data_IF_694523663095
#
_entry.id   IF_694523663095
#
_cell.length_a   1.000
_cell.length_b   1.000
_cell.length_c   1.000
_cell.angle_alpha   90.00
_cell.angle_beta   90.00
_cell.angle_gamma   90.00
#
_symmetry.space_group_name_H-M   'P 1'
#
loop_
_entity.id
_entity.type
_entity.pdbx_description
1 polymer ?
#
# COMPACT_ATOMS: atom_id res chain seq x y z
N UNK A 1 28.66 -12.97 6.13
CA UNK A 1 27.44 -12.42 5.55
C UNK A 1 27.23 -11.30 6.40
N UNK A 2 27.47 -10.13 5.80
CA UNK A 2 26.81 -8.93 5.92
C UNK A 2 25.85 -8.67 6.44
N UNK A 3 25.03 -8.19 7.27
CA UNK A 3 23.59 -7.84 7.84
C UNK A 3 23.87 -6.29 7.58
N UNK A 4 24.01 -5.50 6.48
CA UNK A 4 23.62 -3.63 6.20
C UNK A 4 23.17 -3.69 7.36
N UNK A 5 22.16 -3.80 7.54
CA UNK A 5 21.11 -3.32 8.43
C UNK A 5 21.40 -3.24 10.23
N UNK A 6 22.32 -4.39 10.04
CA UNK A 6 22.93 -4.32 11.94
C UNK A 6 24.65 -3.36 11.69
N UNK A 7 25.14 -3.14 10.64
CA UNK A 7 25.99 -2.41 10.62
C UNK A 7 25.66 -0.87 10.46
N UNK A 8 24.53 -0.48 9.93
CA UNK A 8 23.73 0.84 9.35
C UNK A 8 23.24 0.79 10.56
N UNK A 9 22.80 0.20 11.67
CA UNK A 9 22.39 0.60 12.96
C UNK A 9 23.34 1.03 14.06
N UNK A 10 24.62 0.27 13.79
CA UNK A 10 25.91 0.93 14.62
C UNK A 10 26.54 2.14 14.26
N UNK A 11 26.51 1.93 13.17
CA UNK A 11 27.15 3.68 12.43
C UNK A 11 26.43 4.48 12.86
N UNK A 12 24.97 4.58 12.93
CA UNK A 12 24.21 5.48 13.24
C UNK A 12 23.80 5.39 15.12
N UNK A 13 24.60 4.62 15.95
CA UNK A 13 24.34 4.63 17.16
C UNK A 13 22.56 4.20 17.39
N UNK A 14 22.12 3.50 16.66
CA UNK A 14 20.33 3.14 17.01
C UNK A 14 20.31 1.61 17.73
N UNK A 15 19.63 1.80 18.95
CA UNK A 15 19.06 0.81 19.65
C UNK A 15 18.33 -0.30 18.60
N UNK A 16 18.90 -1.87 19.00
CA UNK A 16 17.65 -2.66 18.70
C UNK A 16 15.93 -2.06 19.05
N UNK A 17 15.12 -2.35 17.81
CA UNK A 17 13.86 -1.95 18.27
C UNK A 17 13.03 -3.48 18.64
N UNK A 18 12.39 -3.39 19.31
CA UNK A 18 11.23 -4.83 19.59
C UNK A 18 10.07 -4.80 19.92
N UNK A 19 9.34 -5.61 20.29
CA UNK A 19 8.02 -5.62 19.93
C UNK A 19 7.46 -4.30 21.18
N UNK A 20 7.55 -4.75 22.09
CA UNK A 20 7.00 -3.79 23.16
C UNK A 20 7.43 -1.88 22.69
N UNK A 21 8.25 -1.41 22.02
CA UNK A 21 8.83 -0.65 21.40
C UNK A 21 7.33 -0.18 20.22
N UNK A 22 7.13 -1.19 19.54
CA UNK A 22 5.93 -1.00 18.64
C UNK A 22 4.67 -0.82 18.99
N UNK A 23 4.52 -1.34 20.39
CA UNK A 23 3.14 -1.61 21.20
C UNK A 23 3.04 -0.04 21.75
N UNK A 24 3.93 0.30 22.29
CA UNK A 24 3.75 1.70 23.01
C UNK A 24 3.82 3.01 21.64
N UNK A 25 4.80 2.82 20.54
CA UNK A 25 4.30 3.65 19.55
C UNK A 25 3.16 3.79 19.12
N UNK A 26 2.35 2.22 18.35
CA UNK A 26 1.23 2.39 18.25
C UNK A 26 0.01 2.82 19.45
N UNK A 27 0.37 2.68 20.29
CA UNK A 27 -0.48 2.87 21.84
C UNK A 27 -0.96 4.86 21.01
N UNK A 28 0.38 5.03 21.38
CA UNK A 28 1.31 7.02 21.07
C UNK A 28 0.17 7.55 19.86
N UNK A 29 0.20 6.59 19.03
CA UNK A 29 -0.12 6.81 17.55
C UNK A 29 -2.39 6.49 17.66
N UNK A 30 -2.60 6.45 18.33
CA UNK A 30 -4.08 5.85 19.29
C UNK A 30 -4.71 4.92 18.08
N UNK A 31 -3.52 4.08 17.59
CA UNK A 31 -3.96 2.42 17.21
C UNK A 31 -4.62 1.43 18.21
N UNK A 32 -5.76 1.11 17.92
CA UNK A 32 -6.76 0.00 19.06
C UNK A 32 -7.41 -0.94 18.52
N UNK A 33 -8.64 -1.18 19.42
CA UNK A 33 -9.11 -2.72 19.41
C UNK A 33 -10.37 -1.92 18.59
N UNK A 34 -10.24 -3.07 17.45
CA UNK A 34 -11.46 -2.84 16.20
C UNK A 34 -11.20 -2.06 14.70
N UNK A 35 -9.96 -1.19 14.94
CA UNK A 35 -9.24 -0.07 13.84
C UNK A 35 -9.25 -1.12 12.42
N UNK A 36 -9.30 -0.81 11.53
CA UNK A 36 -9.04 -1.21 10.08
C UNK A 36 -8.06 -0.10 10.13
N UNK A 37 -6.52 -0.64 9.28
CA UNK A 37 -5.60 -0.23 8.76
C UNK A 37 -5.43 -0.40 8.00
N UNK A 38 -4.54 0.34 6.60
CA UNK A 38 -3.64 0.12 5.47
C UNK A 38 -2.24 0.62 5.81
N UNK A 39 -1.61 -0.24 5.86
CA UNK A 39 -0.18 0.25 6.10
C UNK A 39 0.81 -0.45 5.07
N UNK A 40 1.28 1.45 4.93
CA UNK A 40 2.91 1.19 4.36
C UNK A 40 4.03 1.19 5.17
N UNK A 41 5.05 0.06 5.05
CA UNK A 41 6.01 -0.28 6.06
C UNK A 41 7.56 -0.37 5.12
N UNK A 42 8.06 0.69 5.44
CA UNK A 42 9.98 0.14 5.08
C UNK A 42 10.70 0.37 6.10
N UNK A 43 10.99 -1.34 6.20
CA UNK A 43 11.87 -1.57 7.08
C UNK A 43 13.19 -0.96 7.33
N UNK A 44 13.79 -0.69 6.49
CA UNK A 44 14.91 -0.46 5.91
C UNK A 44 15.23 0.92 7.03
N UNK A 45 14.18 1.55 7.16
CA UNK A 45 14.49 2.62 7.99
C UNK A 45 14.41 2.77 9.49
N UNK A 46 14.26 1.30 10.46
CA UNK A 46 14.02 1.19 11.56
C UNK A 46 15.78 0.60 11.91
N UNK A 47 16.37 0.30 11.02
CA UNK A 47 17.62 -0.27 11.08
C UNK A 47 17.65 -1.51 11.97
N UNK A 48 17.67 -2.23 12.72
CA UNK A 48 17.80 -3.28 13.39
C UNK A 48 16.51 -3.65 14.28
N UNK A 49 15.37 -4.49 13.62
CA UNK A 49 14.47 -5.20 14.05
C UNK A 49 14.36 -6.36 14.54
N UNK A 50 14.19 -6.21 15.92
CA UNK A 50 14.15 -7.91 16.50
C UNK A 50 13.22 -8.48 16.11
N UNK A 51 12.93 -9.80 15.02
CA UNK A 51 12.02 -10.18 14.63
C UNK A 51 11.25 -10.02 13.37
N UNK A 52 12.05 -8.59 12.80
CA UNK A 52 11.77 -7.90 11.39
C UNK A 52 10.25 -7.74 11.32
N UNK A 53 10.00 -8.02 9.98
CA UNK A 53 8.60 -7.62 10.00
C UNK A 53 7.57 -8.65 10.58
N UNK A 54 7.71 -9.80 11.13
CA UNK A 54 7.20 -10.87 12.26
C UNK A 54 6.82 -9.66 13.43
N UNK A 55 7.71 -8.85 13.83
CA UNK A 55 7.54 -8.03 14.90
C UNK A 55 6.59 -7.07 14.99
N UNK A 56 6.68 -6.25 13.90
CA UNK A 56 5.83 -5.39 13.53
C UNK A 56 4.18 -5.57 13.56
N UNK A 57 4.30 -6.70 12.62
CA UNK A 57 2.68 -7.10 12.45
C UNK A 57 2.00 -7.86 13.64
N UNK A 58 3.45 -8.23 14.72
CA UNK A 58 2.42 -9.09 16.43
C UNK A 58 2.43 -8.05 16.93
N UNK A 59 3.40 -6.57 16.90
CA UNK A 59 2.61 -5.79 17.45
C UNK A 59 1.18 -5.02 17.12
N UNK A 60 0.61 -4.62 15.84
CA UNK A 60 -0.05 -4.68 15.29
C UNK A 60 -1.41 -5.24 15.28
N UNK A 61 -1.52 -6.76 15.62
CA UNK A 61 -2.06 -7.36 15.37
C UNK A 61 -2.71 -7.32 17.17
N UNK A 62 -2.08 -7.38 17.93
CA UNK A 62 -1.83 -7.08 19.23
C UNK A 62 -2.90 -5.53 19.57
N UNK A 63 -2.59 -4.48 19.03
CA UNK A 63 -3.53 -3.64 19.63
C UNK A 63 -4.24 -2.98 18.15
N UNK A 64 -4.74 -4.31 17.40
CA UNK A 64 -6.31 -4.28 16.87
C UNK A 64 -6.99 -4.94 17.36
N UNK A 65 -6.66 -6.45 18.03
CA UNK A 65 -7.25 -7.25 18.98
C UNK A 65 -7.80 -8.34 17.93
N UNK A 66 -9.15 -8.76 18.46
CA UNK A 66 -9.66 -9.81 17.50
C UNK A 66 -10.86 -9.38 16.50
N UNK A 67 -11.38 -7.90 16.72
CA UNK A 67 -12.06 -7.24 15.70
C UNK A 67 -11.57 -6.20 14.60
N UNK A 68 -10.29 -6.15 14.88
CA UNK A 68 -9.18 -5.49 13.84
C UNK A 68 -8.92 -5.57 12.96
N UNK A 69 -8.36 -5.05 11.87
CA UNK A 69 -8.11 -5.39 10.12
C UNK A 69 -7.05 -4.89 10.03
N UNK A 70 -6.18 -5.31 9.65
CA UNK A 70 -4.69 -5.41 8.96
C UNK A 70 -4.70 -5.36 7.05
N UNK A 71 -4.78 -4.52 6.49
CA UNK A 71 -4.50 -4.33 4.87
C UNK A 71 -3.25 -3.61 4.08
N UNK A 72 -2.68 -4.30 3.85
CA UNK A 72 -1.51 -4.24 2.58
C UNK A 72 -1.37 -4.25 1.39
N UNK A 73 -0.89 -3.64 0.44
CA UNK A 73 -0.99 -3.17 -1.11
C UNK A 73 -0.30 -4.29 -1.25
N UNK A 74 -0.57 -5.51 -2.01
CA UNK A 74 0.54 -6.93 -2.88
C UNK A 74 0.21 -6.60 -4.17
N UNK A 75 0.36 -5.44 -4.67
CA UNK A 75 0.00 -5.26 -6.40
C UNK A 75 0.92 -6.28 -7.05
N UNK A 76 1.33 -6.61 -8.43
CA UNK A 76 1.47 -7.51 -8.96
C UNK A 76 2.30 -7.07 -10.21
N UNK A 77 2.25 -5.29 -10.44
CA UNK A 77 2.57 -5.22 -11.78
C UNK A 77 3.40 -6.17 -12.78
N UNK A 78 4.52 -7.25 -12.05
CA UNK A 78 5.00 -8.18 -13.38
C UNK A 78 4.23 -8.90 -14.14
N UNK A 79 2.85 -9.34 -13.54
CA UNK A 79 1.53 -9.27 -14.69
C UNK A 79 0.72 -8.65 -15.68
N UNK A 80 1.53 -7.80 -15.65
CA UNK A 80 1.25 -6.34 -16.81
C UNK A 80 1.88 -7.22 -18.05
N UNK A 81 1.31 -7.13 -19.40
CA UNK A 81 1.88 -7.21 -20.41
C UNK A 81 3.03 -6.59 -20.59
N UNK A 82 3.66 -7.03 -21.48
CA UNK A 82 5.12 -6.86 -21.64
C UNK A 82 4.63 -5.29 -22.35
N UNK A 83 3.92 -5.43 -23.59
CA UNK A 83 3.51 -4.20 -24.31
C UNK A 83 3.43 -2.75 -23.54
N UNK A 84 2.84 -3.04 -22.38
CA UNK A 84 2.73 -2.13 -21.40
C UNK A 84 3.73 -1.23 -20.40
N UNK A 85 4.50 -2.26 -20.30
CA UNK A 85 5.83 -1.94 -20.11
C UNK A 85 6.68 -0.45 -20.39
N UNK A 86 7.17 0.57 -19.46
CA UNK A 86 7.36 1.49 -20.29
C UNK A 86 9.04 2.13 -19.64
N UNK A 87 8.99 1.73 -18.34
CA UNK A 87 10.44 1.81 -17.50
C UNK A 87 11.28 0.07 -16.75
N UNK A 88 11.89 -0.10 -17.38
CA UNK A 88 12.38 -0.38 -19.10
C UNK A 88 11.29 -0.79 -19.96
N UNK A 89 11.31 -0.11 -21.20
CA UNK A 89 10.12 -0.54 -22.36
C UNK A 89 11.33 -1.95 -22.78
N UNK A 90 9.93 -3.22 -23.20
CA UNK A 90 10.83 -3.94 -23.44
C UNK A 90 11.07 -4.00 -25.12
N UNK A 91 12.34 -4.42 -25.20
CA UNK A 91 12.28 -4.90 -26.88
C UNK A 91 11.40 -5.77 -27.48
N UNK A 92 10.96 -4.90 -28.34
CA UNK A 92 9.71 -5.74 -29.39
C UNK A 92 9.64 -7.31 -29.36
N UNK A 93 11.32 -7.55 -30.23
CA UNK A 93 11.57 -9.15 -30.20
C UNK A 93 11.46 -9.97 -28.84
N UNK A 94 11.38 -9.24 -27.95
CA UNK A 94 11.12 -10.53 -26.58
C UNK A 94 9.60 -10.36 -26.00
N UNK A 95 8.28 -9.56 -26.65
CA UNK A 95 7.18 -9.79 -26.00
C UNK A 95 6.51 -10.74 -26.47
N UNK A 96 6.43 -11.36 -27.49
CA UNK A 96 5.69 -12.75 -28.06
C UNK A 96 6.30 -13.78 -26.66
N UNK A 97 7.65 -13.86 -26.88
CA UNK A 97 8.38 -14.91 -25.82
C UNK A 97 7.64 -14.66 -24.19
N UNK A 98 7.85 -13.35 -23.84
CA UNK A 98 6.93 -13.26 -22.53
C UNK A 98 5.63 -13.45 -22.44
N UNK A 99 5.03 -13.10 -23.47
CA UNK A 99 3.40 -13.42 -23.10
C UNK A 99 3.38 -14.99 -23.13
N UNK A 100 4.02 -15.53 -24.18
CA UNK A 100 3.92 -16.91 -24.22
C UNK A 100 4.25 -18.01 -22.75
N UNK A 101 5.00 -17.60 -22.24
CA UNK A 101 5.86 -18.05 -20.97
C UNK A 101 5.50 -17.81 -19.45
N UNK A 102 4.67 -16.29 -19.89
CA UNK A 102 4.23 -15.81 -18.42
C UNK A 102 3.13 -16.51 -17.84
N UNK A 103 3.06 -16.97 -16.40
CA UNK A 103 2.18 -17.66 -15.51
C UNK A 103 0.62 -16.39 -15.01
N UNK A 104 -0.09 -16.92 -15.47
CA UNK A 104 -1.42 -16.36 -14.91
C UNK A 104 -1.17 -16.05 -13.29
N UNK A 105 -1.79 -14.57 -13.32
CA UNK A 105 -1.96 -14.54 -11.99
C UNK A 105 -2.89 -15.73 -11.10
N UNK A 106 -1.91 -15.80 -10.26
CA UNK A 106 -2.79 -16.77 -8.83
C UNK A 106 -2.62 -15.62 -7.28
N UNK A 107 -3.27 -16.13 -7.09
CA UNK A 107 -4.11 -14.77 -5.38
C UNK A 107 -2.68 -15.29 -4.32
N UNK A 108 -2.61 -16.65 -4.55
CA UNK A 108 -1.53 -17.44 -3.86
C UNK A 108 -0.03 -17.44 -3.88
N UNK A 109 0.84 -17.29 -5.32
CA UNK A 109 1.63 -17.77 -6.08
C UNK A 109 2.32 -16.42 -6.73
N UNK A 110 1.79 -15.56 -7.16
CA UNK A 110 2.18 -14.48 -7.54
C UNK A 110 2.92 -13.31 -6.57
N UNK A 111 3.81 -13.08 -7.24
CA UNK A 111 4.84 -11.88 -6.20
C UNK A 111 4.09 -10.46 -6.17
N UNK A 112 4.58 -9.95 -5.04
CA UNK A 112 4.27 -8.49 -4.87
C UNK A 112 5.57 -7.99 -4.42
N UNK A 113 6.43 -7.92 -6.29
CA UNK A 113 7.42 -6.97 -6.11
C UNK A 113 7.51 -5.64 -6.31
N UNK A 114 7.94 -5.07 -5.02
CA UNK A 114 8.39 -3.98 -4.86
C UNK A 114 7.27 -2.71 -3.89
N UNK A 115 6.57 -3.58 -3.40
CA UNK A 115 5.46 -3.72 -2.26
C UNK A 115 6.08 -3.79 -0.75
N UNK A 116 7.21 -4.08 -0.81
CA UNK A 116 7.99 -4.04 0.54
C UNK A 116 7.88 -5.72 1.55
N UNK A 117 8.83 -5.50 1.70
CA UNK A 117 8.67 -6.88 2.63
C UNK A 117 8.11 -7.09 3.65
N UNK A 118 7.59 -6.03 4.20
CA UNK A 118 6.22 -5.98 5.27
C UNK A 118 4.86 -6.38 4.65
N UNK A 119 4.52 -6.33 3.45
CA UNK A 119 3.51 -6.60 2.21
C UNK A 119 3.86 -8.12 2.09
N UNK A 120 4.87 -8.16 1.69
CA UNK A 120 5.31 -9.60 1.09
C UNK A 120 5.16 -10.95 2.32
N UNK A 121 5.60 -10.44 3.99
CA UNK A 121 5.45 -11.04 4.75
C UNK A 121 3.58 -11.25 5.19
N UNK A 122 3.09 -10.18 5.40
CA UNK A 122 1.57 -10.26 5.37
C UNK A 122 0.79 -11.34 4.34
N UNK A 123 0.94 -10.97 3.06
CA UNK A 123 0.65 -11.75 2.17
C UNK A 123 0.87 -13.42 2.23
N UNK A 124 1.70 -13.92 2.81
CA UNK A 124 2.20 -14.95 2.99
C UNK A 124 1.91 -15.44 4.26
N UNK A 125 0.81 -14.79 5.03
CA UNK A 125 0.56 -15.43 6.34
C UNK A 125 -0.69 -16.58 5.97
N UNK A 126 -0.70 -17.46 6.50
CA UNK A 126 -1.71 -18.65 6.68
C UNK A 126 -2.96 -17.84 6.44
N UNK A 127 -3.37 -16.94 7.53
CA UNK A 127 -4.73 -16.27 7.61
C UNK A 127 -4.70 -14.80 6.61
N UNK A 128 -4.30 -15.06 5.98
CA UNK A 128 -4.14 -13.59 4.91
C UNK A 128 -5.12 -14.36 3.64
N UNK A 129 -5.88 -12.81 3.19
CA UNK A 129 -6.60 -13.25 2.03
C UNK A 129 -6.29 -12.17 1.33
N UNK A 130 -6.32 -12.54 -0.05
CA UNK A 130 -5.50 -11.52 -1.34
C UNK A 130 -6.30 -11.43 -2.35
N UNK A 131 -6.99 -10.06 -2.75
CA UNK A 131 -7.98 -9.57 -4.18
C UNK A 131 -7.50 -10.25 -5.23
N UNK A 132 -8.56 -10.54 -5.95
CA UNK A 132 -8.42 -11.15 -7.27
C UNK A 132 -7.78 -10.33 -8.44
N UNK A 133 -7.39 -8.94 -7.84
CA UNK A 133 -6.94 -8.14 -9.01
C UNK A 133 -5.51 -8.45 -9.52
N UNK A 134 -5.20 -8.83 -10.91
CA UNK A 134 -3.52 -9.42 -10.88
C UNK A 134 -2.91 -8.40 -11.33
N UNK A 135 -3.34 -6.97 -11.57
CA UNK A 135 -2.06 -6.03 -11.10
C UNK A 135 -2.17 -5.14 -9.81
N UNK A 136 -3.16 -4.58 -9.34
CA UNK A 136 -3.85 -4.08 -7.95
C UNK A 136 -4.18 -4.60 -6.96
N UNK A 137 -3.84 -5.96 -6.77
CA UNK A 137 -4.26 -6.91 -5.32
C UNK A 137 -3.98 -6.28 -4.01
N UNK A 138 -4.62 -6.12 -3.15
CA UNK A 138 -4.55 -5.90 -1.26
C UNK A 138 -4.56 -7.36 -0.64
N UNK A 139 -3.49 -7.20 0.03
CA UNK A 139 -3.84 -8.56 1.36
C UNK A 139 -4.28 -8.35 2.63
N UNK A 140 -5.03 -9.05 3.06
CA UNK A 140 -5.88 -8.42 4.46
C UNK A 140 -5.73 -9.65 5.44
N UNK A 141 -5.72 -9.22 6.74
CA UNK A 141 -5.41 -10.39 8.14
C UNK A 141 -7.00 -9.68 9.02
N UNK A 142 -7.49 -10.16 9.69
CA UNK A 142 -8.44 -9.50 10.76
C UNK A 142 -9.64 -10.31 10.27
N UNK A 143 -10.66 -9.58 11.15
CA UNK A 143 -11.83 -9.65 10.99
C UNK A 143 -12.77 -9.36 9.95
N UNK A 144 -12.67 -8.33 9.50
CA UNK A 144 -12.99 -7.97 8.02
C UNK A 144 -12.15 -8.34 6.75
N UNK A 145 -11.28 -8.61 6.86
CA UNK A 145 -10.24 -9.28 5.95
C UNK A 145 -11.64 -9.62 4.41
N UNK A 146 -12.20 -10.24 4.49
CA UNK A 146 -13.07 -10.82 3.17
C UNK A 146 -13.99 -9.99 2.93
N UNK A 147 -14.61 -8.85 3.65
CA UNK A 147 -15.34 -8.07 2.79
C UNK A 147 -14.43 -7.07 2.67
N UNK A 148 -13.06 -6.75 2.81
CA UNK A 148 -12.55 -5.45 2.07
C UNK A 148 -12.05 -6.12 0.66
N UNK A 149 -11.82 -7.19 0.66
CA UNK A 149 -11.14 -7.32 -0.29
C UNK A 149 -12.02 -8.39 -1.26
N UNK A 150 -12.86 -8.79 -1.19
CA UNK A 150 -13.98 -9.33 -2.20
C UNK A 150 -14.56 -8.01 -3.57
N UNK A 151 -14.72 -8.72 -4.45
CA UNK A 151 -14.77 -8.51 -6.29
C UNK A 151 -14.43 -7.08 -5.96
N UNK A 152 -13.10 -7.53 -6.57
CA UNK A 152 -12.25 -6.14 -7.04
C UNK A 152 -12.22 -6.11 -8.79
N UNK A 153 -12.88 -5.46 -9.59
CA UNK A 153 -12.90 -5.31 -10.82
C UNK A 153 -11.50 -4.72 -11.30
N UNK A 154 -11.36 -5.52 -12.86
CA UNK A 154 -10.45 -4.72 -13.51
C UNK A 154 -10.25 -3.84 -14.00
N UNK A 155 -11.29 -3.05 -13.97
CA UNK A 155 -11.60 -1.72 -14.47
C UNK A 155 -11.77 -0.53 -13.34
N UNK A 156 -11.86 -1.02 -12.30
CA UNK A 156 -11.71 -0.20 -11.18
C UNK A 156 -10.31 -0.66 -10.09
N UNK A 157 -9.29 -0.52 -10.29
CA UNK A 157 -8.01 -1.29 -9.77
C UNK A 157 -7.93 -0.51 -8.25
N UNK A 158 -7.86 0.76 -8.74
CA UNK A 158 -7.68 1.46 -6.94
C UNK A 158 -8.79 2.70 -6.76
N UNK A 159 -10.25 2.24 -7.24
CA UNK A 159 -11.29 3.40 -7.53
C UNK A 159 -12.30 2.58 -6.43
N UNK A 160 -13.55 3.19 -6.10
CA UNK A 160 -14.29 3.51 -5.56
C UNK A 160 -15.00 1.78 -5.57
N UNK A 161 -14.73 0.93 -6.42
CA UNK A 161 -15.29 -0.74 -6.16
C UNK A 161 -13.98 -1.61 -5.66
N UNK A 162 -13.23 -1.35 -5.57
CA UNK A 162 -11.81 -1.81 -5.19
C UNK A 162 -11.81 -1.61 -3.57
N UNK A 163 -10.62 -2.70 -3.11
CA UNK A 163 -10.50 -2.28 -1.55
C UNK A 163 -9.94 -1.09 -0.81
N UNK A 164 -9.90 -0.29 -1.62
CA UNK A 164 -9.42 1.26 -1.34
C UNK A 164 -10.92 2.07 -0.43
N UNK A 165 -11.94 1.48 -1.47
CA UNK A 165 -13.36 1.87 -1.48
C UNK A 165 -13.93 1.78 -0.74
N UNK A 166 -13.90 0.16 -0.15
CA UNK A 166 -14.49 -0.49 1.23
C UNK A 166 -13.62 0.40 2.47
N UNK A 167 -12.08 0.61 2.10
CA UNK A 167 -11.74 1.32 3.65
C UNK A 167 -12.21 2.73 4.04
N UNK A 168 -12.26 3.02 2.56
CA UNK A 168 -12.56 4.61 2.66
C UNK A 168 -13.93 4.64 3.48
N UNK A 169 -15.30 3.35 3.10
CA UNK A 169 -16.60 3.74 3.85
C UNK A 169 -16.72 3.04 5.04
N UNK A 170 -15.44 2.16 5.49
CA UNK A 170 -15.39 1.69 6.89
C UNK A 170 -14.62 3.04 7.44
N UNK A 171 -14.20 4.04 7.07
CA UNK A 171 -13.20 4.97 7.98
C UNK A 171 -11.90 4.46 8.48
N UNK A 172 -11.08 3.91 7.37
CA UNK A 172 -9.54 2.99 7.99
C UNK A 172 -8.77 4.10 7.98
N UNK A 173 -7.82 3.38 9.21
CA UNK A 173 -7.00 4.25 9.13
C UNK A 173 -5.57 4.24 8.04
N UNK A 174 -4.89 5.13 7.76
CA UNK A 174 -3.59 4.92 7.15
C UNK A 174 -2.43 4.80 7.92
N UNK A 175 -1.90 3.85 7.85
CA UNK A 175 -0.34 3.43 8.85
C UNK A 175 1.30 3.93 7.82
N UNK A 176 1.47 4.84 7.96
CA UNK A 176 2.97 5.06 6.95
C UNK A 176 4.23 5.13 8.33
N UNK A 177 4.93 3.63 7.87
CA UNK A 177 5.76 3.42 8.97
C UNK A 177 7.05 3.13 8.36
N UNK A 178 7.68 4.31 8.52
CA UNK A 178 9.10 4.73 7.85
C UNK A 178 9.34 5.23 6.29
N UNK A 179 7.70 5.48 5.96
CA UNK A 179 7.89 6.39 4.74
C UNK A 179 6.54 7.44 4.71
N UNK A 180 6.35 7.38 3.34
CA UNK A 180 5.66 9.36 3.53
C UNK A 180 4.42 8.78 2.26
N UNK A 181 4.11 10.19 1.90
CA UNK A 181 2.93 10.11 0.81
C UNK A 181 3.48 9.85 -0.01
N UNK A 182 4.37 8.87 -0.50
CA UNK A 182 4.68 9.04 -2.34
C UNK A 182 4.47 7.14 -1.83
N UNK A 183 4.38 6.52 -0.95
CA UNK A 183 3.61 5.42 -0.81
C UNK A 183 2.42 5.02 -0.54
N UNK A 184 1.64 6.31 -0.13
CA UNK A 184 0.32 6.40 0.36
C UNK A 184 -0.53 6.14 -1.07
N UNK A 185 -0.81 4.59 -0.91
CA UNK A 185 -2.07 4.16 -1.79
C UNK A 185 -3.17 4.80 -1.81
N UNK A 186 -3.84 4.92 -0.75
CA UNK A 186 -4.89 5.57 -0.83
C UNK A 186 -5.16 7.06 -1.70
N UNK A 187 -4.36 7.58 -2.11
CA UNK A 187 -4.28 9.17 -2.64
C UNK A 187 -5.00 8.49 -4.23
N UNK A 188 -4.42 7.56 -4.89
CA UNK A 188 -5.09 7.52 -6.25
C UNK A 188 -6.85 7.22 -5.92
N UNK A 189 -7.44 6.78 -4.87
CA UNK A 189 -8.77 7.12 -4.73
C UNK A 189 -9.14 8.02 -4.92
N UNK A 190 -8.60 9.13 -4.59
CA UNK A 190 -9.05 10.54 -4.67
C UNK A 190 -9.15 10.86 -6.12
N UNK A 191 -7.70 10.56 -6.74
CA UNK A 191 -8.11 10.22 -8.91
C UNK A 191 -9.09 9.86 -9.01
N UNK A 192 -9.62 8.65 -8.86
CA UNK A 192 -10.99 8.23 -9.66
C UNK A 192 -12.04 9.14 -9.32
N UNK A 193 -12.27 10.27 -8.70
CA UNK A 193 -12.95 11.13 -7.98
C UNK A 193 -13.09 11.90 -9.37
N UNK A 194 -12.12 12.22 -10.10
CA UNK A 194 -11.89 13.08 -11.06
C UNK A 194 -11.74 12.91 -12.56
N UNK A 195 -12.28 13.35 -13.35
CA UNK A 195 -12.39 13.31 -14.91
C UNK A 195 -11.08 13.02 -15.88
N UNK A 196 -10.66 12.01 -15.70
CA UNK A 196 -9.39 11.88 -16.15
C UNK A 196 -9.74 11.07 -17.41
N UNK A 197 -8.28 10.67 -18.45
CA UNK A 197 -8.11 9.56 -19.36
C UNK A 197 -8.18 8.75 -18.62
N UNK A 198 -8.90 7.40 -19.52
CA UNK A 198 -8.77 6.45 -19.51
C UNK A 198 -7.06 5.62 -19.98
N UNK A 199 -6.46 4.84 -19.08
CA UNK A 199 -5.57 3.81 -19.99
C UNK A 199 -5.69 2.65 -20.39
N UNK A 200 -5.14 2.04 -21.00
CA UNK A 200 -5.45 0.25 -22.04
C UNK A 200 -4.52 -0.48 -20.79
N UNK A 201 -4.69 -1.40 -19.95
CA UNK A 201 -3.80 -2.53 -19.24
C UNK A 201 -4.25 -3.93 -19.50
N UNK A 202 -3.21 -4.62 -19.65
CA UNK A 202 -3.38 -5.85 -19.44
C UNK A 202 -2.75 -6.82 -19.08
N UNK A 203 -3.36 -8.11 -18.52
CA UNK A 203 -2.68 -9.08 -17.54
C UNK A 203 -2.94 -10.39 -18.05
N UNK A 204 -2.58 -11.53 -18.08
CA UNK A 204 -2.57 -12.71 -17.69
C UNK A 204 -3.58 -13.39 -16.88
N UNK A 205 -5.08 -13.56 -16.81
CA UNK A 205 -5.61 -14.03 -16.46
C UNK A 205 -6.01 -15.62 -16.52
N UNK A 206 -6.28 -16.76 -15.75
CA UNK A 206 -6.49 -17.98 -16.30
C UNK A 206 -5.87 -18.31 -17.56
N UNK A 207 -4.97 -17.94 -17.87
CA UNK A 207 -4.16 -18.57 -19.31
C UNK A 207 -4.00 -17.36 -20.72
N UNK A 208 -5.32 -16.89 -20.34
CA UNK A 208 -5.85 -15.42 -21.34
C UNK A 208 -5.16 -13.97 -20.97
N UNK A 209 -4.61 -13.41 -21.86
CA UNK A 209 -4.34 -11.84 -21.63
C UNK A 209 -5.81 -11.01 -22.00
N UNK A 210 -6.38 -10.59 -20.46
CA UNK A 210 -7.40 -9.76 -20.34
C UNK A 210 -7.00 -8.25 -20.88
N UNK A 211 -7.78 -7.28 -21.79
CA UNK A 211 -7.77 -5.87 -21.84
C UNK A 211 -8.50 -5.35 -21.06
N UNK A 212 -7.91 -4.12 -19.70
CA UNK A 212 -8.91 -3.68 -19.06
C UNK A 212 -8.84 -2.21 -19.71
N UNK A 213 -9.39 -1.17 -18.99
CA UNK A 213 -9.02 0.41 -18.62
C UNK A 213 -9.23 0.56 -17.37
N UNK A 214 -8.31 1.45 -16.57
CA UNK A 214 -8.15 2.24 -15.95
C UNK A 214 -8.00 3.87 -16.20
N UNK A 215 -7.95 4.54 -14.79
CA UNK A 215 -7.84 5.96 -15.02
C UNK A 215 -6.21 6.22 -14.97
N UNK A 216 -5.58 6.64 -15.84
CA UNK A 216 -4.04 7.53 -15.77
C UNK A 216 -3.97 7.84 -14.42
N UNK A 217 -2.75 7.52 -13.53
CA UNK A 217 -2.60 7.55 -11.79
C UNK A 217 -1.39 8.65 -11.88
N UNK A 218 -1.49 9.44 -11.04
CA UNK A 218 0.23 9.62 -10.61
C UNK A 218 0.00 10.78 -11.41
N UNK A 219 -0.47 11.78 -12.39
CA UNK A 219 -0.02 12.61 -13.51
C UNK A 219 0.52 13.73 -13.25
N UNK A 220 0.77 14.00 -11.85
CA UNK A 220 1.59 15.10 -11.49
C UNK A 220 2.42 14.73 -10.50
N UNK A 221 3.07 13.53 -10.10
CA UNK A 221 4.47 13.60 -9.66
C UNK A 221 4.37 14.39 -7.96
N UNK A 222 3.35 14.59 -7.04
CA UNK A 222 3.38 15.72 -6.46
C UNK A 222 2.58 14.88 -4.76
N UNK A 223 2.36 13.68 -4.83
CA UNK A 223 2.09 13.60 -3.10
C UNK A 223 2.69 14.00 -1.58
N UNK A 224 4.11 14.22 -2.14
CA UNK A 224 4.90 15.43 -1.24
C UNK A 224 4.27 16.16 -1.05
N UNK A 225 3.86 17.09 -1.65
CA UNK A 225 3.20 18.60 -1.63
C UNK A 225 1.91 18.08 -1.54
N UNK A 226 1.05 17.27 -1.42
CA UNK A 226 -0.07 16.94 -1.07
C UNK A 226 -0.26 16.48 0.39
N UNK A 227 1.11 16.05 0.74
CA UNK A 227 1.42 15.51 2.27
C UNK A 227 1.88 16.99 3.18
N UNK A 228 2.20 17.49 2.70
CA UNK A 228 2.47 18.86 2.96
C UNK A 228 1.53 19.73 3.62
N UNK A 229 0.48 19.76 2.66
CA UNK A 229 -0.58 20.91 2.54
C UNK A 229 -1.65 19.99 3.35
N UNK A 230 -1.99 19.01 3.17
CA UNK A 230 -2.79 18.18 4.66
C UNK A 230 -2.56 18.16 6.04
N UNK A 231 -0.92 17.90 6.07
CA UNK A 231 -0.42 18.23 7.12
C UNK A 231 -0.41 19.45 7.86
N UNK A 232 -0.54 20.79 7.17
CA UNK A 232 -0.65 22.16 7.48
C UNK A 232 -2.68 22.57 7.35
N UNK A 233 -3.06 22.11 6.44
CA UNK A 233 -4.65 22.20 7.27
C UNK A 233 -5.48 21.25 7.90
N UNK A 234 -5.26 19.52 8.02
CA UNK A 234 -5.72 18.98 8.39
C UNK A 234 -5.58 18.33 9.87
N UNK A 235 -4.65 19.49 10.54
CA UNK A 235 -4.02 18.88 11.83
C UNK A 235 -5.08 18.57 12.91
N UNK A 236 -6.27 17.53 13.13
CA UNK A 236 -6.95 16.88 13.59
C UNK A 236 -7.44 15.23 12.93
N UNK A 237 -6.42 15.45 12.14
CA UNK A 237 -6.45 13.83 11.04
C UNK A 237 -5.27 13.05 10.77
N UNK A 238 -4.56 13.61 12.20
CA UNK A 238 -3.17 12.77 12.15
C UNK A 238 -2.74 12.72 12.93
N UNK A 239 -2.21 11.48 13.10
CA UNK A 239 -0.80 11.32 14.33
C UNK A 239 1.24 11.47 13.68
N UNK A 240 1.51 11.84 14.69
CA UNK A 240 2.46 11.51 13.99
C UNK A 240 3.81 11.83 14.66
N UNK A 241 4.52 10.43 15.09
CA UNK A 241 5.25 10.15 16.50
C UNK A 241 6.84 9.67 15.55
N UNK A 242 7.68 9.37 16.09
CA UNK A 242 8.82 9.15 15.94
C UNK A 242 9.47 7.95 17.03
N UNK A 243 9.96 6.67 16.36
CA UNK A 243 10.92 5.80 16.93
C UNK A 243 12.11 6.02 16.59
N UNK A 244 12.96 6.26 17.82
CA UNK A 244 14.54 6.81 16.94
C UNK A 244 14.43 8.01 16.08
N UNK A 245 14.83 7.64 15.22
CA UNK A 245 14.91 8.56 13.78
C UNK A 245 13.80 8.41 13.04
N UNK A 246 12.85 7.81 12.93
CA UNK A 246 12.14 7.12 12.07
C UNK A 246 10.68 7.96 12.55
N UNK A 247 10.44 8.83 11.58
CA UNK A 247 8.98 9.25 11.57
C UNK A 247 8.00 8.38 11.19
N UNK A 248 6.55 8.02 11.81
CA UNK A 248 5.35 7.06 11.55
C UNK A 248 4.42 8.01 11.41
N UNK A 249 3.83 7.74 10.43
CA UNK A 249 2.31 8.79 10.80
C UNK A 249 1.29 7.91 10.65
N UNK A 250 -0.08 8.15 11.55
CA UNK A 250 -1.37 7.47 11.54
C UNK A 250 -1.97 8.29 11.06
N UNK A 251 -3.22 8.34 10.18
CA UNK A 251 -3.88 9.37 9.30
C UNK A 251 -4.79 9.03 9.17
N UNK A 252 -6.27 9.48 9.56
CA UNK A 252 -7.42 9.31 8.71
C UNK A 252 -7.69 9.01 7.15
N UNK A 253 -7.84 7.49 6.66
CA UNK A 253 -8.41 7.49 5.49
C UNK A 253 -9.03 8.71 4.83
N UNK A 254 -10.25 8.58 5.10
CA UNK A 254 -11.20 9.61 4.46
C UNK A 254 -10.77 11.09 4.50
N UNK A 255 -10.54 11.89 5.60
CA UNK A 255 -10.35 13.17 5.67
C UNK A 255 -9.08 13.17 4.31
N UNK A 256 -7.81 12.20 4.66
CA UNK A 256 -6.49 12.08 3.23
C UNK A 256 -7.41 12.09 2.38
N UNK A 257 -8.45 11.27 1.87
CA UNK A 257 -8.57 11.11 0.55
C UNK A 257 -9.85 12.09 0.19
N UNK A 258 -10.50 13.03 0.91
CA UNK A 258 -11.44 13.96 0.70
C UNK A 258 -10.62 15.49 0.57
N UNK A 259 -9.14 15.55 1.47
CA UNK A 259 -8.47 16.75 1.44
C UNK A 259 -7.87 16.47 -0.10
N UNK A 260 -7.47 15.77 -0.27
CA UNK A 260 -6.62 14.95 -1.75
C UNK A 260 -7.36 15.75 -3.07
N UNK A 261 -8.79 14.86 -2.95
CA UNK A 261 -10.15 15.47 -4.34
C UNK A 261 -10.21 17.01 -4.41
N UNK A 262 -10.19 17.38 -2.70
CA UNK A 262 -10.65 19.16 -3.05
C UNK A 262 -9.07 19.47 -3.74
N UNK A 263 -7.92 19.26 -3.46
CA UNK A 263 -6.88 19.42 -4.01
C UNK A 263 -6.73 19.54 -4.99
N UNK A 264 -6.70 18.35 -6.26
CA UNK A 264 -6.78 17.88 -7.38
C UNK A 264 -7.66 18.42 -7.86
N UNK A 265 -9.05 18.92 -7.61
CA UNK A 265 -10.25 19.46 -8.37
C UNK A 265 -9.71 20.98 -8.77
N UNK A 266 -8.93 21.93 -7.68
CA UNK A 266 -8.77 23.19 -7.55
C UNK A 266 -7.75 23.29 -8.55
N UNK A 267 -6.65 22.05 -9.02
CA UNK A 267 -5.23 22.19 -9.55
C UNK A 267 -5.56 21.93 -11.11
N UNK A 268 -6.83 20.77 -11.20
CA UNK A 268 -7.44 21.15 -12.29
C UNK A 268 -8.18 21.78 -13.14
N UNK A 269 -8.86 22.52 -12.62
CA UNK A 269 -9.63 24.00 -12.58
C UNK A 269 -8.66 25.01 -13.04
N UNK A 270 -7.59 25.35 -12.71
CA UNK A 270 -6.44 26.21 -13.06
C UNK A 270 -5.70 25.90 -14.48
N UNK A 271 -5.61 24.08 -15.10
CA UNK A 271 -5.24 24.39 -16.46
C UNK A 271 -6.46 24.44 -17.37
#
# INVERSE_FOLDING_TARGET
MSYKFMSDALDNNLMPIGKSDFLNLFKDLEIGEGDILIAHVSLSKFGYIIGGARCIYEALMERLGESGTLVVPTQSLENMSPEYWEYPKVPEEWIEKIKQESLSYDVDLSSTRGMGKFSEFVMNLKQSVRSSHPLYSFSAVGEKAQEIIKEHPLDDGLGYNSPLGRLYDQNAKILLLGTNFESNTALHLAEYSLNRKTIKESANVDGEWLEFSNIELDIYDDFLTVQKEFMENCKGSYQIKEIQKTSVLCIDLKSCVDFAKEYYKKKEEVK
#
